data_IF_565740498864
#
_entry.id   IF_565740498864
#
_cell.length_a   1.000
_cell.length_b   1.000
_cell.length_c   1.000
_cell.angle_alpha   90.00
_cell.angle_beta   90.00
_cell.angle_gamma   90.00
#
_symmetry.space_group_name_H-M   'P 1'
#
loop_
_entity.id
_entity.type
_entity.pdbx_description
1 polymer ?
#
# COMPACT_ATOMS: atom_id res chain seq x y z
N UNK A 1 15.40 -9.15 26.30
CA UNK A 1 14.73 -10.12 25.36
C UNK A 1 15.48 -11.32 25.21
N UNK A 2 15.34 -12.73 25.76
CA UNK A 2 16.07 -13.58 25.39
C UNK A 2 15.36 -14.49 24.32
N UNK A 3 16.18 -14.87 22.81
CA UNK A 3 15.62 -15.37 22.04
C UNK A 3 16.14 -16.40 21.40
N UNK A 4 17.16 -17.06 22.48
CA UNK A 4 17.77 -17.91 22.03
C UNK A 4 17.27 -19.47 21.97
N UNK A 5 17.37 -20.41 20.73
CA UNK A 5 16.74 -21.57 21.34
C UNK A 5 14.75 -21.07 20.33
N UNK A 6 14.88 -20.22 19.59
CA UNK A 6 13.66 -20.10 18.82
C UNK A 6 14.32 -19.60 17.33
N UNK A 7 13.30 -20.39 16.14
CA UNK A 7 13.32 -20.60 14.95
C UNK A 7 13.64 -19.07 14.15
N UNK A 8 14.33 -18.73 13.21
CA UNK A 8 14.50 -17.58 12.82
C UNK A 8 13.34 -16.56 12.41
N UNK A 9 12.39 -16.97 12.25
CA UNK A 9 10.99 -16.94 11.84
C UNK A 9 10.30 -16.40 13.15
N UNK A 10 10.00 -16.94 14.01
CA UNK A 10 9.84 -16.45 15.37
C UNK A 10 10.46 -15.79 16.31
N UNK A 11 11.74 -15.64 15.58
CA UNK A 11 13.11 -14.24 16.17
C UNK A 11 12.01 -12.91 15.16
N UNK A 12 11.96 -12.89 14.26
CA UNK A 12 11.49 -11.93 13.15
C UNK A 12 10.04 -11.47 13.70
N UNK A 13 9.23 -12.37 13.89
CA UNK A 13 8.33 -12.20 14.02
C UNK A 13 8.03 -11.58 15.56
N UNK A 14 8.79 -11.73 16.43
CA UNK A 14 8.90 -11.09 17.83
C UNK A 14 9.54 -9.53 17.81
N UNK A 15 10.30 -9.56 16.61
CA UNK A 15 11.17 -8.36 16.44
C UNK A 15 10.11 -6.87 15.64
N UNK A 16 9.25 -7.91 14.99
CA UNK A 16 8.02 -7.17 14.31
C UNK A 16 6.78 -6.44 15.45
N UNK A 17 6.53 -7.28 16.41
CA UNK A 17 5.73 -7.41 17.24
C UNK A 17 6.16 -5.68 18.55
N UNK A 18 7.65 -6.00 18.82
CA UNK A 18 8.09 -4.78 19.40
C UNK A 18 8.10 -3.57 18.48
N UNK A 19 8.62 -3.57 17.62
CA UNK A 19 8.88 -2.75 16.74
C UNK A 19 7.12 -1.72 16.45
N UNK A 20 6.39 -2.66 16.51
CA UNK A 20 5.05 -2.06 16.29
C UNK A 20 4.56 -1.35 17.82
N UNK A 21 4.91 -2.35 19.10
CA UNK A 21 4.50 -2.03 19.75
C UNK A 21 5.11 -0.53 20.35
N UNK A 22 6.52 -0.22 19.58
CA UNK A 22 7.14 1.07 19.80
C UNK A 22 6.47 1.75 19.27
N UNK A 23 6.11 1.63 18.03
CA UNK A 23 5.31 2.88 16.58
C UNK A 23 4.40 3.38 17.58
N UNK A 24 3.14 2.36 18.06
CA UNK A 24 1.83 2.39 18.99
C UNK A 24 1.86 3.28 19.92
N UNK A 25 3.34 3.20 20.57
CA UNK A 25 3.37 4.45 21.84
C UNK A 25 3.74 5.65 21.08
N UNK A 26 4.02 5.60 20.22
CA UNK A 26 4.29 7.07 19.25
C UNK A 26 3.19 7.73 18.88
N UNK A 27 2.60 8.41 19.62
CA UNK A 27 1.49 9.43 19.56
C UNK A 27 1.30 9.85 18.11
N UNK A 28 1.82 10.23 17.51
CA UNK A 28 1.90 10.91 15.88
C UNK A 28 2.06 9.90 14.93
N UNK A 29 2.29 8.86 15.25
CA UNK A 29 2.92 7.85 14.44
C UNK A 29 2.05 6.60 13.70
N UNK A 30 1.20 6.92 15.39
CA UNK A 30 0.01 5.80 15.24
C UNK A 30 -1.05 6.86 14.84
N UNK A 31 -1.37 7.93 15.27
CA UNK A 31 -2.47 8.91 14.84
C UNK A 31 -2.29 8.79 13.26
N UNK A 32 -1.40 9.12 12.39
CA UNK A 32 -1.13 9.12 11.31
C UNK A 32 -1.61 7.66 10.27
N UNK A 33 -1.20 6.49 11.13
CA UNK A 33 -1.64 5.50 10.65
C UNK A 33 -2.98 4.73 10.75
N UNK A 34 -3.75 5.98 11.84
CA UNK A 34 -4.77 5.24 11.97
C UNK A 34 -5.52 6.16 11.02
N UNK A 35 -5.79 7.17 10.77
CA UNK A 35 -5.85 8.04 9.39
C UNK A 35 -5.90 7.76 8.67
N UNK A 36 -4.82 7.00 8.20
CA UNK A 36 -4.38 6.42 7.05
C UNK A 36 -5.40 4.91 6.66
N UNK A 37 -5.54 4.52 7.39
CA UNK A 37 -6.26 3.04 7.58
C UNK A 37 -7.90 3.37 7.53
N UNK A 38 -8.26 4.76 8.15
CA UNK A 38 -9.38 4.85 8.30
C UNK A 38 -10.10 5.44 6.14
N UNK A 39 -9.11 6.18 6.25
CA UNK A 39 -8.66 6.74 4.38
C UNK A 39 -8.88 5.91 3.66
N UNK A 40 -8.05 4.88 3.80
CA UNK A 40 -8.33 4.04 2.77
C UNK A 40 -9.61 2.76 2.67
N UNK A 41 -10.01 2.89 4.13
CA UNK A 41 -11.37 2.06 4.16
C UNK A 41 -12.38 2.78 3.83
N UNK A 42 -12.38 3.85 3.97
CA UNK A 42 -13.56 4.73 3.25
C UNK A 42 -13.51 4.84 1.66
N UNK A 43 -12.21 4.29 1.13
CA UNK A 43 -12.06 4.53 -0.54
C UNK A 43 -12.22 3.52 -0.63
N UNK A 44 -12.29 2.35 -0.04
CA UNK A 44 -12.75 0.75 -0.43
C UNK A 44 -13.84 0.98 -0.44
N UNK A 45 -14.53 1.46 0.59
CA UNK A 45 -16.21 1.37 0.83
C UNK A 45 -16.84 2.14 -0.24
N UNK A 46 -16.06 3.35 -0.97
CA UNK A 46 -16.79 3.65 -2.02
C UNK A 46 -16.51 2.87 -3.26
N UNK A 47 -15.35 2.44 -3.80
CA UNK A 47 -15.09 1.42 -4.54
C UNK A 47 -15.43 -0.05 -4.74
N UNK A 48 -15.45 -0.32 -3.77
CA UNK A 48 -16.26 -2.01 -3.65
C UNK A 48 -17.31 -2.61 -4.42
N UNK A 49 -16.77 -3.39 -5.47
CA UNK A 49 -17.50 -3.35 -6.48
C UNK A 49 -18.24 -2.99 -7.43
N UNK A 50 -17.63 -1.15 -7.63
CA UNK A 50 -18.05 -0.65 -7.90
C UNK A 50 -17.47 -1.26 -9.88
N UNK A 51 -18.17 -1.22 -10.93
CA UNK A 51 -17.69 -1.72 -12.21
C UNK A 51 -17.11 -0.46 -13.40
N UNK A 52 -15.97 -0.11 -13.24
CA UNK A 52 -15.24 0.71 -14.49
C UNK A 52 -15.55 0.68 -15.82
N UNK A 53 -16.27 -0.56 -16.19
CA UNK A 53 -16.00 -1.61 -17.37
C UNK A 53 -16.57 -0.75 -18.64
N UNK A 54 -17.47 0.46 -18.41
CA UNK A 54 -17.79 1.86 -19.00
C UNK A 54 -17.00 2.55 -19.47
N UNK A 55 -15.84 2.57 -18.86
CA UNK A 55 -15.07 3.45 -19.17
C UNK A 55 -13.97 3.24 -19.92
N UNK A 56 -13.73 4.26 -21.07
CA UNK A 56 -12.57 3.38 -21.57
C UNK A 56 -11.26 3.39 -20.54
N UNK A 57 -10.38 1.91 -21.05
CA UNK A 57 -9.59 1.57 -20.34
C UNK A 57 -9.48 1.12 -18.81
N UNK A 58 -11.11 0.78 -18.31
CA UNK A 58 -11.38 1.08 -16.80
C UNK A 58 -11.24 -0.31 -16.21
N UNK A 59 -10.77 -1.62 -16.75
CA UNK A 59 -10.31 -2.51 -16.19
C UNK A 59 -8.97 -2.40 -15.94
N UNK A 60 -8.22 -1.03 -17.04
CA UNK A 60 -6.48 -0.85 -16.65
C UNK A 60 -6.86 0.13 -15.00
N UNK A 61 -7.62 0.71 -15.00
CA UNK A 61 -7.91 1.95 -13.91
C UNK A 61 -8.20 0.82 -12.78
N UNK A 62 -9.17 -0.06 -12.64
CA UNK A 62 -9.71 -0.79 -11.62
C UNK A 62 -8.50 -1.87 -10.85
N UNK A 63 -7.39 -2.10 -12.38
CA UNK A 63 -6.09 -3.26 -11.53
C UNK A 63 -5.26 -1.98 -10.73
N UNK A 64 -5.11 -0.62 -11.40
CA UNK A 64 -4.11 0.28 -10.35
C UNK A 64 -4.31 0.77 -9.41
N UNK A 65 -5.62 1.45 -9.62
CA UNK A 65 -6.00 1.76 -8.25
C UNK A 65 -6.20 0.23 -7.03
N UNK A 66 -6.79 -0.86 -7.36
CA UNK A 66 -6.84 -2.05 -6.69
C UNK A 66 -4.89 -2.11 -5.94
N UNK A 67 -4.22 -2.25 -6.83
CA UNK A 67 -3.11 -2.16 -6.57
C UNK A 67 -2.54 -1.20 -5.68
N UNK A 68 -3.18 -0.03 -6.03
CA UNK A 68 -2.49 1.13 -5.06
C UNK A 68 -2.85 0.99 -3.84
N UNK A 69 -4.49 0.53 -3.60
CA UNK A 69 -4.73 0.86 -1.90
C UNK A 69 -4.00 -0.86 -0.92
N UNK A 70 -4.02 -1.87 -2.02
CA UNK A 70 -3.42 -3.30 -1.27
C UNK A 70 -2.04 -2.76 -0.58
N UNK A 71 -1.47 -2.37 -1.73
CA UNK A 71 0.23 -2.10 -1.50
C UNK A 71 0.14 -0.90 -0.47
N UNK A 72 -0.81 -0.15 -0.54
CA UNK A 72 -0.68 0.98 0.63
C UNK A 72 -0.67 0.76 1.95
N UNK A 73 -1.78 -0.28 2.16
CA UNK A 73 -2.04 -0.64 3.09
C UNK A 73 -0.86 -1.94 4.10
N UNK A 74 0.18 -2.27 2.90
CA UNK A 74 1.13 -2.77 3.40
C UNK A 74 2.22 -1.85 3.39
N UNK A 75 2.43 -0.96 2.84
CA UNK A 75 3.41 0.46 3.18
C UNK A 75 2.99 0.46 4.99
N UNK A 76 1.91 0.93 5.31
CA UNK A 76 1.62 0.93 6.59
C UNK A 76 2.15 0.03 7.57
N UNK A 77 1.90 -1.21 7.29
CA UNK A 77 2.09 -2.44 7.79
C UNK A 77 3.55 -2.58 8.11
N UNK A 78 4.09 -2.18 6.85
CA UNK A 78 6.10 -1.95 7.19
C UNK A 78 6.35 -0.99 7.95
N UNK A 79 5.63 0.13 8.15
CA UNK A 79 6.30 1.20 8.86
C UNK A 79 5.95 0.71 10.40
N UNK A 80 4.42 0.30 10.64
CA UNK A 80 4.77 -0.41 12.26
C UNK A 80 5.58 -1.21 12.40
N UNK A 81 6.03 -2.31 11.40
CA UNK A 81 6.96 -3.53 11.87
C UNK A 81 7.94 -2.99 11.73
N UNK A 82 8.49 -1.60 11.19
CA UNK A 82 9.61 -0.98 10.88
C UNK A 82 10.60 -1.99 10.16
N UNK A 83 9.98 -2.27 8.58
CA UNK A 83 9.93 -3.13 7.97
C UNK A 83 10.83 -2.35 6.84
N UNK A 84 11.84 -1.43 6.90
CA UNK A 84 11.82 0.05 6.80
C UNK A 84 12.14 -0.37 4.58
N UNK A 85 13.20 -1.34 4.39
CA UNK A 85 13.72 -1.36 2.97
C UNK A 85 12.28 -1.92 2.43
N UNK A 86 11.70 -2.70 3.16
CA UNK A 86 10.34 -3.34 2.06
C UNK A 86 9.82 -1.99 2.03
N UNK A 87 9.41 -1.65 2.91
CA UNK A 87 8.34 -0.62 3.03
C UNK A 87 9.11 0.73 2.03
N UNK A 88 10.05 0.59 1.56
CA UNK A 88 10.88 1.96 0.66
C UNK A 88 10.07 1.60 -0.76
N UNK A 89 10.68 0.26 -0.83
CA UNK A 89 10.59 -0.22 -2.36
C UNK A 89 8.44 -0.54 -2.59
N UNK A 90 8.06 -0.64 -1.61
CA UNK A 90 6.54 -0.63 -1.51
C UNK A 90 6.14 0.70 -2.61
N UNK A 91 6.70 1.96 -1.42
CA UNK A 91 6.15 3.40 -1.89
C UNK A 91 6.64 3.55 -3.46
N UNK A 92 8.55 3.28 -4.05
CA UNK A 92 8.58 3.26 -5.29
C UNK A 92 7.46 2.83 -5.92
N UNK A 93 7.01 1.53 -5.87
CA UNK A 93 5.58 1.16 -6.54
C UNK A 93 4.38 2.07 -6.45
N UNK A 94 4.26 2.50 -5.26
CA UNK A 94 2.96 3.40 -5.27
C UNK A 94 3.12 4.72 -6.05
N UNK A 95 4.77 5.21 -6.45
CA UNK A 95 4.63 6.30 -7.26
C UNK A 95 4.84 5.97 -8.77
N UNK A 96 4.38 5.03 -9.05
CA UNK A 96 4.66 4.52 -9.98
C UNK A 96 3.39 4.01 -10.63
N UNK A 97 2.79 3.59 -9.72
CA UNK A 97 1.00 3.89 -9.89
C UNK A 97 0.52 5.13 -10.17
N UNK A 98 1.28 5.97 -9.03
CA UNK A 98 0.52 7.36 -9.30
C UNK A 98 0.92 7.88 -10.83
N UNK A 99 1.93 8.29 -11.32
CA UNK A 99 2.41 8.50 -12.65
C UNK A 99 1.78 7.70 -13.43
N UNK A 100 1.22 6.40 -13.50
CA UNK A 100 0.38 5.50 -14.35
C UNK A 100 -0.98 5.98 -14.51
N UNK A 101 -2.11 6.29 -14.03
CA UNK A 101 -2.88 6.97 -12.94
C UNK A 101 -2.50 8.66 -13.78
N UNK A 102 -1.98 9.52 -13.97
CA UNK A 102 -2.02 10.48 -14.35
C UNK A 102 -1.64 10.30 -15.98
N UNK A 103 -0.55 9.44 -16.29
CA UNK A 103 -0.53 9.18 -17.47
C UNK A 103 -1.83 9.13 -18.37
N UNK A 104 -2.52 7.75 -17.95
CA UNK A 104 -4.00 7.46 -18.50
C UNK A 104 -4.98 8.61 -18.99
N UNK A 105 -5.11 9.90 -18.03
CA UNK A 105 -5.22 10.71 -18.49
C UNK A 105 -4.89 11.82 -20.08
N UNK A 106 -4.11 11.57 -20.42
CA UNK A 106 -3.33 11.51 -21.50
C UNK A 106 -3.06 10.95 -22.66
N UNK A 107 -3.16 9.39 -22.35
CA UNK A 107 -2.92 8.49 -23.43
C UNK A 107 -3.35 7.27 -23.28
N UNK A 108 -3.94 6.47 -24.15
CA UNK A 108 -4.94 5.06 -24.15
C UNK A 108 -3.75 4.01 -23.50
N UNK A 109 -4.49 3.12 -22.77
CA UNK A 109 -3.37 2.18 -21.99
C UNK A 109 -2.59 1.31 -22.93
N UNK A 110 -3.28 1.39 -23.97
CA UNK A 110 -2.85 0.35 -25.61
C UNK A 110 -0.72 0.98 -25.83
N UNK A 111 -1.30 2.42 -25.24
CA UNK A 111 0.51 2.55 -25.38
C UNK A 111 1.35 2.71 -24.40
N UNK A 112 0.88 2.39 -22.97
CA UNK A 112 1.31 2.24 -21.67
C UNK A 112 1.61 0.96 -21.57
N UNK A 113 0.94 0.06 -21.89
CA UNK A 113 1.07 -1.21 -21.47
C UNK A 113 2.71 -1.54 -21.79
N UNK A 114 3.17 -2.32 -21.04
CA UNK A 114 4.76 -3.11 -20.93
C UNK A 114 6.02 -1.76 -20.88
N UNK A 115 5.35 -0.28 -20.46
CA UNK A 115 6.65 0.97 -20.58
C UNK A 115 6.38 1.13 -19.05
N UNK A 116 7.76 1.60 -18.70
CA UNK A 116 7.81 2.20 -17.51
C UNK A 116 7.12 3.40 -17.35
N UNK A 117 6.36 3.41 -16.27
CA UNK A 117 5.80 4.72 -15.82
C UNK A 117 6.85 5.71 -15.89
N UNK A 118 6.42 7.15 -16.69
CA UNK A 118 6.86 8.41 -16.37
C UNK A 118 6.69 9.26 -15.54
N UNK A 119 7.52 9.22 -14.72
CA UNK A 119 7.68 9.87 -13.18
C UNK A 119 7.56 11.01 -13.33
N UNK A 120 8.12 12.29 -14.46
CA UNK A 120 7.58 13.55 -14.54
C UNK A 120 6.49 13.96 -14.53
N UNK A 121 5.72 13.25 -14.55
CA UNK A 121 4.15 13.47 -14.45
C UNK A 121 3.81 14.12 -12.94
N UNK A 122 4.58 13.42 -12.00
CA UNK A 122 4.47 13.79 -10.63
C UNK A 122 4.86 14.72 -10.13
N UNK A 123 3.69 15.50 -9.44
CA UNK A 123 4.23 16.51 -8.66
C UNK A 123 6.27 16.98 -8.01
N UNK A 124 6.61 17.49 -7.84
CA UNK A 124 7.82 18.38 -7.44
C UNK A 124 8.33 17.21 -6.09
N UNK A 125 7.64 17.48 -5.07
CA UNK A 125 7.59 16.49 -3.83
C UNK A 125 8.21 14.66 -4.02
N UNK A 126 7.17 14.43 -5.00
CA UNK A 126 7.07 13.06 -5.16
C UNK A 126 7.81 12.50 -6.43
N UNK A 127 8.24 13.25 -6.84
CA UNK A 127 9.35 13.54 -8.15
C UNK A 127 10.71 13.36 -7.21
N UNK A 128 11.17 13.87 -6.05
CA UNK A 128 11.95 14.28 -5.72
C UNK A 128 12.19 12.51 -4.71
N UNK A 129 11.12 12.35 -3.90
CA UNK A 129 10.60 11.08 -3.16
C UNK A 129 11.11 9.89 -4.29
N UNK A 130 11.14 9.82 -5.58
CA UNK A 130 10.96 8.73 -6.07
C UNK A 130 12.55 8.50 -6.57
N UNK A 131 12.96 9.35 -6.82
CA UNK A 131 14.56 8.92 -6.48
C UNK A 131 15.35 8.77 -5.85
N UNK A 132 15.12 9.08 -4.59
CA UNK A 132 15.66 8.55 -2.89
C UNK A 132 15.22 7.15 -2.93
N UNK A 133 14.20 6.35 -3.57
CA UNK A 133 13.59 5.85 -3.28
C UNK A 133 13.99 4.28 -4.75
N UNK A 134 14.52 4.92 -5.78
CA UNK A 134 14.93 4.53 -6.64
C UNK A 134 16.33 3.81 -6.24
N UNK A 135 16.93 4.95 -5.57
CA UNK A 135 18.10 4.63 -4.89
C UNK A 135 18.44 3.37 -3.82
N UNK A 136 17.19 3.35 -2.82
CA UNK A 136 16.98 2.38 -2.04
C UNK A 136 16.74 0.85 -2.74
N UNK A 137 15.98 1.28 -3.21
CA UNK A 137 15.77 -0.15 -3.78
C UNK A 137 16.85 -0.85 -4.98
N UNK A 138 17.31 -0.23 -5.29
CA UNK A 138 18.67 -0.34 -6.12
C UNK A 138 19.86 -0.41 -5.33
N UNK A 139 19.95 -0.70 -4.18
CA UNK A 139 20.73 -0.37 -3.07
C UNK A 139 22.00 0.18 -3.29
N UNK A 140 21.69 1.32 -4.41
CA UNK A 140 22.55 1.80 -4.92
C UNK A 140 23.75 3.41 -4.65
N UNK A 141 23.70 3.36 -3.58
CA UNK A 141 24.37 4.32 -2.65
C UNK A 141 24.43 3.79 -1.15
N UNK A 142 25.32 3.56 -0.45
CA UNK A 142 25.72 3.32 1.02
C UNK A 142 24.99 3.88 2.01
N UNK A 143 24.69 5.28 1.81
CA UNK A 143 23.87 6.43 3.25
C UNK A 143 22.38 5.71 2.95
N UNK A 144 21.98 4.84 2.12
CA UNK A 144 20.67 4.39 3.01
C UNK A 144 20.63 3.05 3.64
N UNK A 145 21.93 2.42 3.61
CA UNK A 145 21.71 1.09 4.53
C UNK A 145 21.79 2.13 6.03
N UNK A 146 21.75 3.48 6.06
CA UNK A 146 21.50 3.59 7.56
C UNK A 146 19.93 3.51 7.92
N UNK A 147 18.87 2.70 6.67
CA UNK A 147 17.89 2.31 7.28
C UNK A 147 17.65 0.60 7.75
N UNK A 148 18.92 0.20 7.41
CA UNK A 148 18.73 -1.32 8.45
C UNK A 148 19.44 -0.94 9.69
N UNK A 149 19.11 0.04 9.95
CA UNK A 149 19.48 0.55 11.97
C UNK A 149 21.07 0.57 11.82
N UNK A 150 21.92 0.80 11.04
CA UNK A 150 23.50 1.22 11.07
C UNK A 150 23.56 2.63 12.39
N UNK A 151 22.45 3.93 12.35
CA UNK A 151 23.66 4.74 13.23
C UNK A 151 22.86 4.30 14.16
N UNK A 152 22.57 3.52 15.39
CA UNK A 152 22.29 2.87 16.38
C UNK A 152 23.35 2.25 17.29
N UNK A 153 24.51 1.75 16.42
CA UNK A 153 25.65 0.91 17.25
C UNK A 153 27.02 1.39 16.47
N UNK A 154 27.35 2.25 15.85
CA UNK A 154 28.52 2.92 15.25
C UNK A 154 28.72 2.16 13.85
N UNK A 155 29.97 2.49 13.29
CA UNK A 155 30.08 1.70 11.67
C UNK A 155 30.87 0.68 11.29
N UNK A 156 29.44 0.12 10.32
CA UNK A 156 29.92 -1.28 10.05
C UNK A 156 29.18 -2.13 10.78
N UNK A 157 28.06 -1.95 12.02
CA UNK A 157 27.00 -2.74 12.52
C UNK A 157 25.65 -2.18 11.88
N UNK A 158 25.23 -3.61 11.55
CA UNK A 158 23.42 -3.40 11.48
C UNK A 158 22.84 -4.57 11.72
N UNK A 159 21.39 -4.13 12.15
CA UNK A 159 20.63 -5.16 12.79
C UNK A 159 19.95 -5.98 11.87
N UNK A 160 20.06 -7.07 11.75
CA UNK A 160 19.60 -8.05 10.79
C UNK A 160 18.00 -8.26 11.02
N UNK A 161 16.95 -7.49 12.17
CA UNK A 161 16.19 -7.52 12.38
C UNK A 161 15.29 -6.15 12.38
N UNK A 162 14.12 -5.56 12.20
CA UNK A 162 13.45 -4.54 12.23
C UNK A 162 13.44 -4.09 13.85
N UNK A 163 13.91 -2.58 13.74
CA UNK A 163 13.66 -2.15 14.73
C UNK A 163 13.20 -0.22 14.30
N UNK A 164 12.19 -0.29 15.41
CA UNK A 164 11.56 0.96 15.60
C UNK A 164 12.81 2.12 15.89
N UNK A 165 12.64 3.30 14.93
CA UNK A 165 13.24 4.22 14.59
C UNK A 165 12.79 5.62 13.89
N UNK A 166 13.06 6.51 13.64
CA UNK A 166 12.67 7.69 13.12
C UNK A 166 12.60 7.68 11.50
N UNK A 167 13.26 6.48 11.09
CA UNK A 167 12.76 6.25 9.55
C UNK A 167 11.72 5.68 9.78
N UNK A 168 10.83 4.89 10.73
CA UNK A 168 9.90 4.45 10.56
C UNK A 168 8.78 5.84 10.50
N UNK A 169 9.08 6.68 11.20
CA UNK A 169 8.04 7.99 11.57
C UNK A 169 7.77 8.51 9.73
N UNK A 170 9.34 8.73 9.10
CA UNK A 170 9.34 9.13 8.13
C UNK A 170 8.51 8.16 6.85
N UNK A 171 9.14 7.43 7.08
CA UNK A 171 8.01 6.34 5.92
C UNK A 171 6.63 6.53 6.08
N UNK A 172 6.04 6.49 7.21
CA UNK A 172 4.76 6.56 7.49
C UNK A 172 4.08 8.39 6.94
N UNK A 173 4.94 9.15 7.08
CA UNK A 173 4.76 10.34 6.50
C UNK A 173 4.64 10.73 5.16
N UNK A 174 5.53 9.95 4.47
CA UNK A 174 5.50 9.55 3.40
C UNK A 174 4.44 9.07 2.45
N UNK A 175 4.50 7.97 2.96
CA UNK A 175 2.92 6.95 3.08
C UNK A 175 1.96 8.12 2.81
N UNK A 176 1.23 9.05 3.84
CA UNK A 176 0.57 10.23 4.08
C UNK A 176 0.11 10.98 2.72
N UNK A 177 1.77 11.46 2.55
CA UNK A 177 1.61 12.19 1.51
C UNK A 177 1.07 11.86 0.24
N UNK A 178 1.50 10.42 -0.48
CA UNK A 178 1.67 9.92 -1.54
C UNK A 178 0.16 9.10 -1.54
N UNK A 179 -0.66 9.03 -0.39
CA UNK A 179 -1.86 8.78 -0.29
C UNK A 179 -2.56 10.33 -0.76
N UNK A 180 -2.46 11.02 0.13
CA UNK A 180 -3.13 12.23 -0.56
C UNK A 180 -3.29 12.93 -1.73
N UNK A 181 -2.25 12.49 -2.46
CA UNK A 181 -2.19 12.85 -4.10
C UNK A 181 -2.96 11.78 -4.68
N UNK A 182 -2.99 10.16 -4.69
CA UNK A 182 -3.90 9.40 -5.01
C UNK A 182 -5.08 9.69 -4.41
N UNK A 183 -5.65 10.03 -3.31
CA UNK A 183 -6.67 11.05 -3.04
C UNK A 183 -7.11 12.48 -4.04
N UNK A 184 -6.68 13.03 -3.80
CA UNK A 184 -6.92 13.94 -5.11
C UNK A 184 -6.91 13.67 -6.56
N UNK A 185 -6.17 12.70 -6.93
CA UNK A 185 -6.53 12.00 -8.67
C UNK A 185 -7.29 11.36 -8.57
N UNK A 186 -8.11 10.73 -7.81
CA UNK A 186 -9.19 9.84 -7.56
C UNK A 186 -10.49 10.45 -7.50
N UNK A 187 -10.70 11.85 -6.85
CA UNK A 187 -11.68 12.66 -6.28
C UNK A 187 -11.70 13.44 -7.99
N UNK A 188 -10.39 13.86 -8.76
CA UNK A 188 -11.02 14.43 -10.02
C UNK A 188 -11.23 13.72 -10.76
N UNK A 189 -10.52 12.17 -10.96
CA UNK A 189 -11.15 11.35 -11.60
C UNK A 189 -12.42 10.95 -11.63
N UNK A 190 -13.43 10.92 -10.46
CA UNK A 190 -15.21 10.61 -10.13
C UNK A 190 -15.69 11.92 -10.98
N UNK A 191 -14.97 13.04 -10.33
CA UNK A 191 -15.81 14.10 -10.82
C UNK A 191 -15.76 14.48 -12.43
N UNK A 192 -14.69 13.76 -12.83
CA UNK A 192 -14.53 14.07 -14.59
C UNK A 192 -15.06 12.95 -15.46
N UNK A 193 -15.57 11.94 -14.63
CA UNK A 193 -16.72 11.28 -14.85
C UNK A 193 -17.92 11.20 -14.50
N UNK A 194 -18.53 12.51 -14.50
CA UNK A 194 -20.01 12.67 -13.79
C UNK A 194 -20.76 11.60 -13.27
N UNK A 195 -20.12 11.03 -12.27
CA UNK A 195 -20.30 9.93 -11.60
C UNK A 195 -20.52 10.48 -9.97
N UNK A 196 -21.87 10.51 -9.47
CA UNK A 196 -21.69 11.30 -8.51
C UNK A 196 -21.68 10.24 -7.34
N UNK A 197 -21.12 10.85 -6.58
CA UNK A 197 -20.28 9.55 -5.13
C UNK A 197 -21.79 8.61 -4.73
N UNK A 198 -23.15 9.49 -4.64
CA UNK A 198 -23.99 8.72 -4.55
C UNK A 198 -24.02 7.23 -5.09
N UNK A 199 -24.41 7.47 -6.51
CA UNK A 199 -24.31 6.84 -7.47
C UNK A 199 -23.18 5.62 -7.03
N UNK A 200 -22.04 6.05 -6.55
CA UNK A 200 -20.70 4.92 -6.72
C UNK A 200 -20.89 4.32 -5.16
N UNK A 201 -21.89 4.64 -4.08
CA UNK A 201 -22.08 4.30 -2.34
C UNK A 201 -23.41 3.75 -2.90
N UNK A 202 -24.66 3.78 -3.98
CA UNK A 202 -25.48 3.00 -4.28
C UNK A 202 -24.78 1.59 -5.09
N UNK A 203 -23.83 1.65 -6.44
CA UNK A 203 -23.34 0.84 -7.08
C UNK A 203 -23.01 -0.68 -5.77
N UNK A 204 -22.01 0.13 -4.93
CA UNK A 204 -20.90 -0.24 -4.30
C UNK A 204 -22.05 -1.13 -3.42
N UNK A 205 -22.67 -0.66 -2.28
CA UNK A 205 -24.13 -1.27 -1.82
C UNK A 205 -25.19 -2.43 -2.71
N UNK A 206 -24.87 -2.49 -3.59
CA UNK A 206 -25.79 -3.36 -4.55
C UNK A 206 -25.01 -4.32 -4.80
N UNK A 207 -23.41 -3.94 -5.05
CA UNK A 207 -22.73 -5.15 -5.35
C UNK A 207 -22.01 -5.44 -4.10
N UNK A 208 -21.85 -5.14 -2.77
CA UNK A 208 -21.79 -6.21 -1.47
C UNK A 208 -22.77 -7.01 -1.62
N UNK A 209 -24.21 -6.69 -1.60
CA UNK A 209 -25.53 -7.97 -1.47
C UNK A 209 -25.49 -9.00 -2.52
N UNK A 210 -24.87 -8.67 -3.94
CA UNK A 210 -24.24 -9.51 -4.31
C UNK A 210 -23.07 -10.33 -4.11
N UNK A 211 -22.14 -9.95 -3.51
CA UNK A 211 -21.18 -10.70 -3.04
C UNK A 211 -21.68 -11.73 -2.23
N UNK A 212 -21.93 -10.93 -1.00
CA UNK A 212 -23.10 -11.22 0.20
C UNK A 212 -23.78 -13.13 -0.40
N UNK A 213 -24.77 -12.59 -1.13
CA UNK A 213 -25.10 -13.90 -2.04
C UNK A 213 -24.40 -15.44 -2.70
N UNK A 214 -23.25 -14.56 -3.21
CA UNK A 214 -22.24 -15.33 -3.72
C UNK A 214 -21.56 -16.54 -3.15
N UNK A 215 -21.22 -15.17 -1.59
CA UNK A 215 -20.64 -16.01 -0.54
C UNK A 215 -21.57 -17.28 0.13
N UNK A 216 -22.48 -17.14 0.36
CA UNK A 216 -23.45 -17.80 0.67
C UNK A 216 -23.81 -18.92 0.35
N UNK A 217 -24.18 -18.46 -1.37
CA UNK A 217 -24.29 -20.09 -2.19
C UNK A 217 -22.93 -21.02 -1.96
N UNK A 218 -21.67 -20.37 -2.04
CA UNK A 218 -20.43 -21.34 -1.84
C UNK A 218 -20.32 -21.95 -1.10
N UNK A 219 -21.32 -21.49 0.48
CA UNK A 219 -21.30 -22.34 1.73
C UNK A 219 -22.30 -23.27 1.87
N UNK A 220 -22.79 -23.75 0.34
CA UNK A 220 -23.13 -25.17 0.93
C UNK A 220 -22.13 -26.31 0.91
N UNK A 221 -22.48 -26.94 1.95
CA UNK A 221 -21.25 -27.96 2.25
C UNK A 221 -21.50 -29.42 1.08
N UNK A 222 -20.62 -29.24 0.36
CA UNK A 222 -21.12 -30.45 -0.86
C UNK A 222 -21.06 -32.17 0.27
N UNK A 223 -21.87 -33.12 -1.02
CA UNK A 223 -22.33 -34.10 0.08
C UNK A 223 -20.67 -34.70 0.61
N UNK A 224 -21.00 -35.17 1.71
CA UNK A 224 -19.76 -35.94 2.32
C UNK A 224 -19.98 -37.29 1.85
N UNK A 225 -19.46 -37.32 0.60
CA UNK A 225 -19.39 -38.75 0.22
C UNK A 225 -19.24 -39.98 1.58
N UNK A 226 -19.28 -40.79 2.18
CA UNK A 226 -18.80 -41.70 3.43
C UNK A 226 -18.15 -42.85 2.57
N UNK A 227 -17.03 -42.82 3.72
CA UNK A 227 -16.04 -43.51 3.46
C UNK A 227 -16.72 -44.71 4.34
N UNK A 228 -17.03 -45.62 3.56
CA UNK A 228 -17.63 -46.81 4.42
C UNK A 228 -17.06 -47.71 4.80
N UNK A 229 -17.02 -49.30 5.88
CA UNK A 229 -15.91 -49.26 6.48
C UNK A 229 -15.44 -50.46 5.95
#
# INVERSE_FOLDING_TARGET
MDWSGRSVRQQRDGWRSLARSRFDADVWSSAVAEALDDAIAAVIGVLNGVSLARLEDGAYYTGLVTSFLRTHLAVVDAARESELIDGTVLIRKQLEILARLHELGTAPASKLLGTTPNVKVLRLPLKTLYGSYSEIAHSSVTKHFELLGGSEYGDGWTSLYPKYSSNSKVLIQHAAIIFLDFWFWLRGFIEAQDVTVTELWAQSASAAGRLQHRLEDDIEPGPVSGIGA
#
